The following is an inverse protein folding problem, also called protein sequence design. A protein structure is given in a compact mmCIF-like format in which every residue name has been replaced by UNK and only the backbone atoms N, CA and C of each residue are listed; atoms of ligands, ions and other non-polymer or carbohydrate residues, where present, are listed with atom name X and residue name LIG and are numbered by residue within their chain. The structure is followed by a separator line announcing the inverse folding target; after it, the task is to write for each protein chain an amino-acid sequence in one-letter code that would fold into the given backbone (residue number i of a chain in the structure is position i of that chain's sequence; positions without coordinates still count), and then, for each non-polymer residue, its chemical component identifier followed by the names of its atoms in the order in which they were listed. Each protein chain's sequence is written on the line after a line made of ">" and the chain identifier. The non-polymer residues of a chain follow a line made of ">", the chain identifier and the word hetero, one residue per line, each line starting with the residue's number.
data_IF_414488401154
#
_entry.id   IF_414488401154
#
_cell.length_a   1.000
_cell.length_b   1.000
_cell.length_c   1.000
_cell.angle_alpha   90.00
_cell.angle_beta   90.00
_cell.angle_gamma   90.00
#
_symmetry.space_group_name_H-M   'P 1'
#
loop_
_entity.id
_entity.type
_entity.pdbx_description
1 polymer ?
#
# COMPACT_ATOMS: atom_id res chain seq x y z
N UNK A 1 -16.07 2.42 36.33
CA UNK A 1 -16.27 1.03 35.08
C UNK A 1 -17.01 1.72 34.11
N UNK A 2 -17.94 2.44 33.84
CA UNK A 2 -18.19 2.95 32.39
C UNK A 2 -17.43 3.84 31.87
N UNK A 3 -16.60 4.49 32.53
CA UNK A 3 -15.63 5.55 32.06
C UNK A 3 -14.17 4.38 31.27
N UNK A 4 -14.00 3.42 31.97
CA UNK A 4 -13.68 2.61 30.74
C UNK A 4 -13.83 2.27 29.58
N UNK A 5 -15.44 2.28 29.43
CA UNK A 5 -15.79 1.78 28.09
C UNK A 5 -15.91 3.04 27.45
N UNK A 6 -15.35 3.95 27.71
CA UNK A 6 -15.53 5.29 27.09
C UNK A 6 -14.31 5.56 26.55
N UNK A 7 -13.53 4.98 27.39
CA UNK A 7 -11.30 4.96 26.46
C UNK A 7 -11.76 4.28 25.54
N UNK A 8 -12.68 2.86 25.57
CA UNK A 8 -12.12 2.18 24.37
C UNK A 8 -12.39 2.50 22.76
N UNK A 9 -13.33 3.34 22.88
CA UNK A 9 -14.06 3.91 21.64
C UNK A 9 -12.87 4.92 21.01
N UNK A 10 -11.90 5.53 22.27
CA UNK A 10 -11.37 6.36 21.89
C UNK A 10 -9.61 5.74 21.43
N UNK A 11 -9.78 4.16 21.97
CA UNK A 11 -8.69 3.66 21.41
C UNK A 11 -8.69 3.35 20.10
N UNK A 12 -9.82 2.86 19.75
CA UNK A 12 -10.27 2.33 17.88
C UNK A 12 -10.15 3.71 17.49
N UNK A 13 -10.44 5.20 17.91
CA UNK A 13 -10.10 5.83 17.17
C UNK A 13 -8.98 6.52 16.60
N UNK A 14 -8.20 5.84 17.53
CA UNK A 14 -6.63 5.96 17.30
C UNK A 14 -5.94 4.77 16.10
N UNK A 15 -6.55 4.02 16.53
CA UNK A 15 -6.30 2.70 15.27
C UNK A 15 -6.71 3.22 14.06
N UNK A 16 -8.25 3.78 14.01
CA UNK A 16 -8.34 4.38 12.92
C UNK A 16 -6.78 5.40 11.94
N UNK A 17 -6.68 6.38 12.99
CA UNK A 17 -5.70 7.09 12.50
C UNK A 17 -4.43 6.19 12.36
N UNK A 18 -4.32 5.28 12.59
CA UNK A 18 -3.07 4.63 12.04
C UNK A 18 -3.31 3.54 10.62
N UNK A 19 -4.09 4.36 10.38
CA UNK A 19 -4.53 3.22 9.42
C UNK A 19 -3.56 2.61 8.21
N UNK A 20 -1.99 3.21 8.26
CA UNK A 20 -1.16 2.93 7.43
C UNK A 20 -0.15 2.04 8.08
N UNK A 21 -0.83 1.43 9.15
CA UNK A 21 0.05 0.56 10.08
C UNK A 21 0.70 -0.59 9.63
N UNK A 22 -0.33 -0.87 8.59
CA UNK A 22 0.11 -2.57 8.36
C UNK A 22 1.00 -2.31 7.07
N UNK A 23 1.64 -1.23 6.73
CA UNK A 23 2.28 -1.13 5.66
C UNK A 23 4.15 -1.53 6.61
N UNK A 24 3.81 -1.54 7.63
CA UNK A 24 5.97 -1.55 8.08
C UNK A 24 6.02 -2.84 7.75
N UNK A 25 5.95 -3.94 7.57
CA UNK A 25 6.38 -5.32 7.28
C UNK A 25 7.05 -5.62 5.85
N UNK A 26 8.32 -6.25 6.31
CA UNK A 26 9.16 -7.04 5.44
C UNK A 26 9.30 -5.63 3.76
N UNK A 27 9.71 -4.85 4.54
CA UNK A 27 10.08 -4.06 3.31
C UNK A 27 8.89 -3.23 2.35
N UNK A 28 7.69 -3.48 2.81
CA UNK A 28 6.89 -2.73 1.93
C UNK A 28 5.49 -2.01 2.77
N UNK A 29 5.09 -1.40 2.36
CA UNK A 29 4.10 -0.50 2.99
C UNK A 29 2.69 -0.04 2.49
N UNK A 30 1.78 -0.15 2.60
CA UNK A 30 0.82 0.12 1.91
C UNK A 30 -0.64 1.05 2.26
N UNK A 31 -0.57 1.90 1.46
CA UNK A 31 -1.34 3.11 1.78
C UNK A 31 -2.50 3.40 0.76
N UNK A 32 -3.44 3.73 1.45
CA UNK A 32 -5.19 4.21 0.89
C UNK A 32 -5.06 5.22 0.28
N UNK A 33 -5.32 5.75 -1.14
CA UNK A 33 -5.22 6.78 -1.45
C UNK A 33 -6.27 7.00 -1.41
N UNK A 34 -6.22 9.34 -1.20
CA UNK A 34 -7.26 9.98 -0.23
C UNK A 34 -8.30 9.66 -1.62
N UNK A 35 -9.03 9.82 -1.14
CA UNK A 35 -10.56 9.96 -2.15
C UNK A 35 -11.15 8.86 -2.71
N UNK A 36 -10.14 8.18 -3.11
CA UNK A 36 -10.57 6.77 -4.09
C UNK A 36 -10.70 5.35 -2.94
N UNK A 37 -11.59 4.52 -2.81
CA UNK A 37 -11.79 3.38 -1.99
C UNK A 37 -11.16 2.29 -2.46
N UNK A 38 -10.52 2.39 -3.63
CA UNK A 38 -10.39 1.23 -4.68
C UNK A 38 -8.94 1.46 -4.66
N UNK A 39 -8.41 2.77 -4.35
CA UNK A 39 -7.40 3.03 -4.55
C UNK A 39 -5.97 2.54 -3.52
N UNK A 40 -5.03 2.24 -3.76
CA UNK A 40 -3.63 1.98 -2.69
C UNK A 40 -2.60 2.14 -3.57
N UNK A 41 -1.68 3.06 -3.13
CA UNK A 41 -0.30 3.14 -3.50
C UNK A 41 0.54 2.10 -1.85
N UNK A 42 1.25 1.36 -3.05
CA UNK A 42 2.30 0.53 -2.43
C UNK A 42 3.79 1.19 -2.06
N UNK A 43 4.34 1.21 -1.07
CA UNK A 43 6.22 1.89 -1.16
C UNK A 43 6.88 0.66 -0.94
N UNK A 44 7.61 0.50 -2.02
CA UNK A 44 8.61 -0.57 -1.21
C UNK A 44 9.89 -0.58 -1.41
N UNK A 45 11.01 -0.61 -0.13
CA UNK A 45 12.39 -0.70 0.01
C UNK A 45 12.64 -0.87 -1.47
N UNK A 46 13.78 0.14 -1.69
CA UNK A 46 14.70 -0.09 -2.92
C UNK A 46 15.06 -1.51 -3.07
N UNK A 47 15.56 -2.49 -1.76
CA UNK A 47 16.51 -3.79 -1.82
C UNK A 47 15.15 -4.74 -2.28
N UNK A 48 13.84 -4.37 -1.88
CA UNK A 48 13.11 -5.74 -2.27
C UNK A 48 12.63 -5.36 -4.19
N UNK A 49 12.45 -3.98 -4.16
CA UNK A 49 12.46 -3.68 -5.70
C UNK A 49 13.44 -4.29 -6.21
N UNK A 50 14.37 -3.98 -6.13
CA UNK A 50 15.87 -4.64 -7.03
C UNK A 50 15.67 -6.43 -6.82
N UNK A 51 14.77 -6.64 -6.01
CA UNK A 51 14.82 -8.42 -5.82
C UNK A 51 13.40 -8.50 -7.35
N UNK A 52 12.57 -7.23 -7.61
CA UNK A 52 11.55 -7.98 -8.28
C UNK A 52 12.30 -7.10 -9.78
N UNK A 53 13.32 -7.04 -9.82
CA UNK A 53 13.98 -6.60 -11.30
C UNK A 53 14.40 -5.31 -11.49
N UNK A 54 14.03 -4.81 -10.63
CA UNK A 54 14.22 -3.39 -10.53
C UNK A 54 12.94 -2.46 -10.92
N UNK A 55 12.00 -2.68 -11.70
CA UNK A 55 10.91 -1.99 -12.14
C UNK A 55 9.66 -2.25 -11.82
N UNK A 56 9.05 -0.81 -11.62
CA UNK A 56 8.43 -0.50 -10.77
C UNK A 56 6.48 -0.87 -11.94
N UNK A 57 6.72 -1.39 -13.21
CA UNK A 57 5.79 -1.35 -14.10
C UNK A 57 5.57 -3.03 -14.65
N UNK A 58 6.60 -3.86 -14.23
CA UNK A 58 7.08 -4.90 -14.70
C UNK A 58 6.00 -5.86 -14.15
N UNK A 59 5.20 -7.15 -14.50
CA UNK A 59 4.59 -7.86 -14.25
C UNK A 59 4.79 -8.86 -12.67
N UNK A 60 6.09 -8.70 -12.71
CA UNK A 60 6.93 -9.42 -11.04
C UNK A 60 6.56 -8.26 -10.15
N UNK A 61 6.93 -6.76 -10.31
CA UNK A 61 6.26 -6.15 -9.89
C UNK A 61 4.74 -6.26 -9.41
N UNK A 62 4.05 -6.27 -10.40
CA UNK A 62 2.32 -6.08 -10.12
C UNK A 62 1.62 -7.43 -9.21
N UNK A 63 2.28 -8.22 -9.56
CA UNK A 63 1.92 -9.54 -9.19
C UNK A 63 2.53 -9.50 -7.54
N UNK A 64 3.87 -8.84 -7.13
CA UNK A 64 3.90 -9.02 -5.85
C UNK A 64 3.19 -8.05 -5.17
N UNK A 65 2.65 -7.19 -5.76
CA UNK A 65 1.82 -5.87 -4.69
C UNK A 65 0.71 -6.73 -4.40
N UNK A 66 -0.16 -7.23 -6.04
CA UNK A 66 -1.24 -8.01 -5.53
C UNK A 66 -1.28 -8.94 -4.51
N UNK A 67 -0.22 -9.73 -4.48
CA UNK A 67 -0.52 -11.10 -3.44
C UNK A 67 -0.25 -10.24 -2.07
N UNK A 68 0.84 -9.25 -1.62
CA UNK A 68 1.07 -8.63 -0.77
C UNK A 68 -0.21 -7.72 -0.44
N UNK A 69 -0.87 -7.40 -1.11
CA UNK A 69 -2.50 -6.73 -0.76
C UNK A 69 -3.56 -7.84 -0.44
N UNK A 70 -3.40 -9.10 -1.54
CA UNK A 70 -4.27 -9.80 -0.98
C UNK A 70 -4.29 -10.95 0.63
N UNK A 71 -2.86 -10.81 0.54
CA UNK A 71 -2.72 -11.24 2.14
C UNK A 71 -3.51 -10.29 3.13
N UNK A 72 -3.39 -8.72 3.26
CA UNK A 72 -3.99 -7.87 3.74
C UNK A 72 -5.42 -8.31 3.61
N UNK A 73 -6.32 -8.57 2.97
CA UNK A 73 -7.68 -8.29 2.47
C UNK A 73 -8.03 -7.66 1.49
N UNK A 74 -7.06 -6.91 1.00
CA UNK A 74 -7.00 -5.74 0.05
C UNK A 74 -7.18 -6.50 -1.43
N UNK A 75 -7.97 -5.81 -2.17
CA UNK A 75 -8.17 -5.74 -3.76
C UNK A 75 -7.86 -7.38 -3.88
N UNK A 76 -8.89 -8.38 -3.61
CA UNK A 76 -8.79 -9.89 -3.72
C UNK A 76 -8.78 -10.59 -5.27
N UNK A 77 -9.53 -9.45 -6.38
CA UNK A 77 -8.74 -9.75 -7.73
C UNK A 77 -7.64 -9.29 -8.16
N UNK A 78 -6.88 -8.57 -7.65
CA UNK A 78 -6.09 -7.74 -8.23
C UNK A 78 -5.72 -6.24 -7.83
N UNK A 79 -4.33 -5.75 -8.28
CA UNK A 79 -4.09 -4.72 -8.05
C UNK A 79 -3.31 -4.52 -10.08
N UNK A 80 -3.92 -3.38 -10.07
CA UNK A 80 -2.86 -2.80 -11.13
C UNK A 80 -2.30 -1.08 -10.95
N UNK A 81 -1.02 -0.53 -11.48
CA UNK A 81 -0.27 0.98 -11.20
C UNK A 81 -1.53 1.35 -12.30
N UNK A 82 -1.63 2.92 -11.69
CA UNK A 82 -2.09 3.86 -12.32
C UNK A 82 -1.46 4.09 -13.68
N UNK A 83 -2.56 4.42 -14.83
CA UNK A 83 -1.53 4.81 -16.29
C UNK A 83 -0.28 5.84 -15.77
N UNK A 84 -0.54 7.03 -15.25
CA UNK A 84 0.93 7.50 -14.99
C UNK A 84 2.44 6.91 -14.25
N UNK A 85 1.90 5.78 -13.87
CA UNK A 85 2.95 4.78 -13.72
C UNK A 85 4.13 4.59 -14.64
N UNK A 86 3.34 4.23 -15.71
CA UNK A 86 4.07 3.98 -17.26
C UNK A 86 4.96 4.94 -17.59
N UNK A 87 4.57 6.39 -17.66
CA UNK A 87 5.73 7.05 -17.94
C UNK A 87 6.63 8.07 -16.24
N UNK A 88 6.08 7.42 -15.33
CA UNK A 88 6.92 7.71 -14.18
C UNK A 88 6.26 8.95 -13.63
N UNK A 89 5.23 9.72 -13.96
CA UNK A 89 4.91 10.70 -13.31
C UNK A 89 4.16 10.68 -12.19
N UNK A 90 3.58 9.53 -11.62
CA UNK A 90 3.29 9.38 -10.36
C UNK A 90 4.15 8.93 -9.62
N UNK A 91 4.91 8.16 -9.73
CA UNK A 91 5.85 7.17 -9.17
C UNK A 91 6.86 8.61 -8.22
N UNK A 92 6.89 7.84 -6.74
CA UNK A 92 7.81 8.76 -6.07
C UNK A 92 8.60 8.46 -5.30
N UNK A 93 10.09 8.64 -5.52
CA UNK A 93 11.72 8.22 -5.86
C UNK A 93 12.00 8.54 -3.82
N UNK A 94 12.50 8.17 -3.05
CA UNK A 94 13.29 8.32 -2.14
C UNK A 94 14.09 7.71 -2.24
N UNK A 95 15.34 7.89 -1.18
CA UNK A 95 16.49 7.44 -0.83
C UNK A 95 16.56 6.12 -0.48
N UNK A 96 15.49 5.63 -0.09
CA UNK A 96 15.14 4.20 -0.06
C UNK A 96 14.43 3.43 -0.51
N UNK A 97 13.17 3.79 -0.49
CA UNK A 97 11.58 3.51 -1.09
C UNK A 97 11.58 3.88 -2.51
N UNK A 98 10.48 2.85 -3.41
CA UNK A 98 9.33 3.95 -4.19
C UNK A 98 8.54 3.46 -3.87
N UNK A 99 7.68 4.72 -3.97
CA UNK A 99 5.80 4.58 -3.75
C UNK A 99 5.55 4.88 -5.16
N UNK A 100 4.27 3.69 -5.81
CA UNK A 100 3.59 3.30 -6.66
C UNK A 100 2.07 3.47 -6.44
N UNK A 101 0.91 4.30 -7.12
CA UNK A 101 -0.35 4.22 -6.98
C UNK A 101 -1.07 3.04 -7.51
N UNK A 102 -1.91 2.98 -7.57
CA UNK A 102 -2.63 2.08 -7.98
C UNK A 102 -3.99 1.41 -7.64
N UNK A 103 -4.92 0.84 -8.32
CA UNK A 103 -6.04 0.47 -8.19
C UNK A 103 -6.19 -0.57 -8.13
N UNK A 104 -7.80 -1.16 -7.15
CA UNK A 104 -7.95 -3.00 -7.54
C UNK A 104 -8.33 -2.64 -8.37
N UNK A 105 -8.55 -3.88 -9.29
CA UNK A 105 -9.05 -4.72 -10.15
C UNK A 105 -10.48 -5.24 -9.89
N UNK A 106 -11.36 -5.01 -10.59
CA UNK A 106 -12.66 -5.85 -10.35
C UNK A 106 -12.56 -7.28 -10.99
#
# INVERSE_FOLDING_TARGET
>A
MRKLLLLLPLLLGACAVGSNWYLMDSGYSINPLAGDESGYAIEVHLNQLKQLGGEVHSAEFRQYVAERLKWHGICPAGWAPLACVADGSCVLHTRRSVTVPGRCVS
#
